data_IF_557506685471
#
_entry.id   IF_557506685471
#
_cell.length_a   1.000
_cell.length_b   1.000
_cell.length_c   1.000
_cell.angle_alpha   90.00
_cell.angle_beta   90.00
_cell.angle_gamma   90.00
#
_symmetry.space_group_name_H-M   'P 1'
#
loop_
_entity.id
_entity.type
_entity.pdbx_description
1 polymer ?
#
# COMPACT_ATOMS: atom_id res chain seq x y z
N UNK A 1 -28.96 -2.71 5.94
CA UNK A 1 -29.05 -1.44 6.87
C UNK A 1 -27.73 -1.06 7.22
N UNK A 2 -27.03 -0.10 6.01
CA UNK A 2 -25.26 0.16 5.47
C UNK A 2 -24.73 1.24 6.81
N UNK A 3 -24.06 0.69 7.87
CA UNK A 3 -23.82 1.49 8.39
C UNK A 3 -22.59 2.55 8.32
N UNK A 4 -22.90 3.76 7.88
CA UNK A 4 -22.17 4.71 7.71
C UNK A 4 -21.24 5.09 8.66
N UNK A 5 -21.40 4.39 10.26
CA UNK A 5 -19.93 4.59 11.06
C UNK A 5 -18.93 3.94 10.67
N UNK A 6 -19.16 2.88 10.26
CA UNK A 6 -17.66 1.68 9.80
C UNK A 6 -17.42 2.30 8.34
N UNK A 7 -17.91 2.76 7.50
CA UNK A 7 -17.33 3.87 6.29
C UNK A 7 -16.55 4.61 6.32
N UNK A 8 -17.15 5.85 7.27
CA UNK A 8 -15.69 6.57 8.02
C UNK A 8 -14.59 6.20 9.03
N UNK A 9 -14.74 4.85 9.50
CA UNK A 9 -13.40 4.43 10.40
C UNK A 9 -12.34 3.86 9.55
N UNK A 10 -13.20 3.01 8.49
CA UNK A 10 -12.45 2.54 7.32
C UNK A 10 -11.68 2.85 6.74
N UNK A 11 -12.17 4.23 5.97
CA UNK A 11 -11.33 5.36 5.38
C UNK A 11 -10.64 5.87 6.37
N UNK A 12 -10.50 6.12 7.49
CA UNK A 12 -9.39 6.53 8.48
C UNK A 12 -8.18 5.84 8.69
N UNK A 13 -8.57 4.47 8.59
CA UNK A 13 -7.84 3.68 9.07
C UNK A 13 -6.52 3.15 7.73
N UNK A 14 -7.46 3.14 7.01
CA UNK A 14 -7.16 3.28 4.84
C UNK A 14 -5.78 4.63 4.92
N UNK A 15 -6.67 5.71 5.06
CA UNK A 15 -5.62 6.80 5.34
C UNK A 15 -4.27 6.79 6.43
N UNK A 16 -4.50 6.43 7.48
CA UNK A 16 -3.24 6.15 8.02
C UNK A 16 -2.32 4.77 7.60
N UNK A 17 -2.82 3.71 7.19
CA UNK A 17 -1.83 2.62 6.40
C UNK A 17 -1.45 3.40 5.33
N UNK A 18 -1.94 4.32 4.45
CA UNK A 18 -1.46 4.45 3.22
C UNK A 18 -0.66 5.62 3.65
N UNK A 19 -0.41 6.59 4.69
CA UNK A 19 0.55 7.31 5.24
C UNK A 19 2.00 6.40 5.80
N UNK A 20 1.84 5.04 6.43
CA UNK A 20 2.99 4.62 7.13
C UNK A 20 3.44 3.35 5.62
N UNK A 21 2.48 3.36 4.80
CA UNK A 21 3.46 2.44 3.59
C UNK A 21 4.13 3.19 2.75
N UNK A 22 3.71 4.72 2.27
CA UNK A 22 4.83 5.34 1.47
C UNK A 22 5.72 6.09 2.31
N UNK A 23 5.95 6.49 3.94
CA UNK A 23 7.08 6.48 4.55
C UNK A 23 7.81 5.11 4.15
N UNK A 24 7.36 4.41 4.70
CA UNK A 24 8.32 3.03 4.53
C UNK A 24 8.78 2.90 3.45
N UNK A 25 7.97 2.64 2.18
CA UNK A 25 8.54 2.66 0.58
C UNK A 25 9.42 3.67 0.21
N UNK A 26 9.41 4.96 1.15
CA UNK A 26 10.17 6.45 0.51
C UNK A 26 11.83 6.18 1.49
N UNK A 27 11.46 5.34 2.79
CA UNK A 27 12.33 4.91 3.68
C UNK A 27 13.52 4.14 2.86
N UNK A 28 12.97 2.49 2.49
CA UNK A 28 13.50 1.55 2.05
C UNK A 28 14.29 2.02 0.50
N UNK A 29 14.00 2.93 -0.22
CA UNK A 29 13.91 2.70 -1.79
C UNK A 29 13.69 1.40 -2.65
N UNK A 30 13.19 0.08 -1.91
CA UNK A 30 12.38 -1.12 -2.37
C UNK A 30 11.37 -1.53 -1.92
N UNK A 31 10.87 -2.13 -2.82
CA UNK A 31 9.69 -2.49 -2.72
C UNK A 31 9.36 -4.07 -1.52
N UNK A 32 8.29 -3.46 -0.39
CA UNK A 32 8.38 -4.39 0.37
C UNK A 32 7.02 -5.48 0.81
N UNK A 33 6.59 -6.30 1.48
CA UNK A 33 5.99 -7.58 1.58
C UNK A 33 5.42 -7.21 2.64
N UNK A 34 3.87 -6.95 3.22
CA UNK A 34 3.62 -7.22 4.07
C UNK A 34 2.56 -8.50 4.87
N UNK A 35 2.65 -9.15 5.37
CA UNK A 35 2.50 -10.57 5.57
C UNK A 35 0.81 -10.06 6.05
N UNK A 36 -0.19 -11.17 5.49
CA UNK A 36 -1.66 -11.36 5.04
C UNK A 36 -1.73 -10.45 6.92
N UNK A 37 -1.29 -11.51 8.18
CA UNK A 37 -1.30 -10.89 9.47
C UNK A 37 -1.19 -9.64 10.05
N UNK A 38 -0.72 -8.28 9.30
CA UNK A 38 0.20 -7.17 9.48
C UNK A 38 -0.87 -6.42 8.98
N UNK A 39 -1.14 -7.14 7.49
CA UNK A 39 -2.27 -6.54 6.94
C UNK A 39 -3.34 -6.03 7.51
N UNK A 40 -4.29 -7.46 7.66
CA UNK A 40 -5.07 -8.00 8.56
C UNK A 40 -4.83 -6.71 9.59
N UNK A 41 -4.22 -6.48 10.58
CA UNK A 41 -4.07 -5.59 11.85
C UNK A 41 -4.17 -4.14 11.54
N UNK A 42 -3.31 -3.53 10.17
CA UNK A 42 -3.68 -2.12 9.66
C UNK A 42 -4.70 -1.90 9.40
N UNK A 43 -5.64 -2.51 9.04
CA UNK A 43 -6.65 -2.54 8.44
C UNK A 43 -8.08 -2.41 9.15
N UNK A 44 -7.67 -2.99 10.48
CA UNK A 44 -8.54 -3.54 11.45
C UNK A 44 -9.32 -4.68 11.02
N UNK A 45 -9.01 -5.69 9.69
CA UNK A 45 -10.04 -6.84 9.50
C UNK A 45 -10.04 -8.14 10.39
N UNK A 46 -10.67 -8.31 10.26
CA UNK A 46 -11.13 -9.87 11.66
C UNK A 46 -9.84 -10.72 10.99
N UNK A 47 -8.96 -11.53 11.80
CA UNK A 47 -8.36 -12.72 11.73
C UNK A 47 -8.80 -13.92 11.37
N UNK A 48 -10.19 -13.82 10.92
CA UNK A 48 -11.10 -15.63 11.09
C UNK A 48 -11.69 -14.91 9.49
N UNK A 49 -11.34 -14.02 8.75
CA UNK A 49 -11.69 -13.23 7.45
C UNK A 49 -10.94 -14.23 6.28
N UNK A 50 -11.10 -15.26 5.93
CA UNK A 50 -10.11 -15.82 5.01
C UNK A 50 -10.30 -15.46 3.35
N UNK A 51 -10.90 -14.43 3.26
CA UNK A 51 -11.43 -13.40 2.11
C UNK A 51 -11.14 -12.08 2.58
N UNK A 52 -10.21 -11.85 3.09
CA UNK A 52 -9.43 -10.75 3.45
C UNK A 52 -9.07 -9.80 2.58
N UNK A 53 -8.73 -10.86 1.44
CA UNK A 53 -7.97 -9.87 0.09
C UNK A 53 -9.44 -8.95 -0.90
N UNK A 54 -10.20 -9.54 -0.37
CA UNK A 54 -11.53 -9.27 -0.95
C UNK A 54 -12.20 -7.88 -0.56
N UNK A 55 -11.49 -7.68 0.74
CA UNK A 55 -11.95 -6.36 1.69
C UNK A 55 -12.37 -5.04 0.97
N UNK A 56 -12.99 -4.25 1.69
CA UNK A 56 -13.08 -2.97 0.78
C UNK A 56 -12.63 -2.15 1.02
N UNK A 57 -11.58 -2.43 2.41
CA UNK A 57 -10.43 -1.39 2.67
C UNK A 57 -9.25 -2.26 1.81
N UNK A 58 -8.95 -3.10 1.61
CA UNK A 58 -8.12 -3.18 0.34
C UNK A 58 -7.96 -2.55 -1.02
N UNK A 59 -9.22 -2.68 -1.47
CA UNK A 59 -9.42 -1.56 -2.74
C UNK A 59 -9.42 0.21 -2.67
N UNK A 60 -9.98 0.62 -1.07
CA UNK A 60 -9.29 1.99 -0.77
C UNK A 60 -8.54 1.91 -0.82
N UNK A 61 -7.62 1.38 0.08
CA UNK A 61 -6.13 1.30 0.37
C UNK A 61 -5.39 1.56 -1.21
N UNK A 62 -5.91 0.90 -2.29
CA UNK A 62 -5.16 0.35 -3.46
C UNK A 62 -5.15 1.37 -4.08
N UNK A 63 -6.59 2.70 -3.97
CA UNK A 63 -6.75 3.69 -4.63
C UNK A 63 -5.93 4.55 -4.35
N UNK A 64 -5.99 4.75 -2.85
CA UNK A 64 -5.20 6.14 -2.18
C UNK A 64 -3.54 5.80 -2.68
N UNK A 65 -2.74 4.35 -2.43
CA UNK A 65 -1.44 4.36 -2.77
C UNK A 65 -1.36 4.83 -4.57
N UNK A 66 -2.19 4.50 -5.24
CA UNK A 66 -2.08 4.31 -6.63
C UNK A 66 -2.12 6.28 -6.81
N UNK A 67 -2.38 7.09 -6.30
CA UNK A 67 -2.38 8.75 -6.54
C UNK A 67 -0.85 8.75 -5.79
N UNK A 68 -0.01 8.19 -5.32
CA UNK A 68 1.48 8.31 -4.58
C UNK A 68 2.54 7.44 -5.62
N UNK A 69 2.25 6.86 -6.20
CA UNK A 69 3.15 6.09 -7.09
C UNK A 69 3.27 4.51 -6.63
N UNK A 70 2.56 4.33 -5.94
CA UNK A 70 3.06 2.87 -5.07
C UNK A 70 2.08 1.92 -5.75
N UNK A 71 2.47 0.66 -5.98
CA UNK A 71 2.16 -0.23 -6.86
C UNK A 71 1.20 -1.53 -5.87
N UNK A 72 0.86 -1.82 -5.88
CA UNK A 72 0.44 -2.60 -4.66
C UNK A 72 -0.15 -3.86 -5.39
N UNK A 73 0.48 -5.23 -5.11
CA UNK A 73 0.19 -6.67 -5.77
C UNK A 73 -0.19 -7.25 -4.56
N UNK A 74 -1.93 -8.21 -4.38
CA UNK A 74 -2.14 -8.96 -3.57
C UNK A 74 -2.08 -9.93 -3.66
N UNK A 75 -1.36 -11.13 -2.58
CA UNK A 75 -1.14 -12.43 -2.61
C UNK A 75 -1.72 -13.36 -1.57
N UNK A 76 -3.22 -13.67 -1.65
CA UNK A 76 -3.82 -14.24 -0.36
C UNK A 76 -3.17 -15.04 0.62
N UNK A 77 -1.97 -15.90 0.08
CA UNK A 77 -1.19 -16.18 0.94
C UNK A 77 0.43 -15.63 1.53
N UNK A 78 0.81 -15.00 0.50
CA UNK A 78 1.72 -14.56 1.19
C UNK A 78 1.81 -12.56 1.79
N UNK A 79 0.42 -12.34 1.59
CA UNK A 79 0.09 -10.82 1.92
C UNK A 79 0.02 -9.92 0.65
N UNK A 80 0.84 -8.64 0.76
CA UNK A 80 0.69 -7.34 0.14
C UNK A 80 1.91 -7.20 -0.26
N UNK A 81 2.47 -6.48 -1.23
CA UNK A 81 3.93 -6.57 -2.18
C UNK A 81 3.02 -5.11 -2.75
N UNK A 82 4.38 -4.18 -2.11
CA UNK A 82 4.31 -2.74 -2.44
C UNK A 82 5.84 -2.20 -3.13
N UNK A 83 5.21 -1.71 -4.20
CA UNK A 83 6.20 -1.28 -5.29
C UNK A 83 6.15 -0.13 -5.82
N UNK A 84 7.42 0.50 -4.97
CA UNK A 84 6.94 2.06 -6.32
C UNK A 84 7.41 1.49 -7.64
N UNK A 85 6.45 2.83 -8.55
CA UNK A 85 6.68 2.63 -9.91
C UNK A 85 7.91 3.27 -9.70
N UNK A 86 8.58 2.76 -10.84
CA UNK A 86 10.15 3.83 -11.39
C UNK A 86 9.17 4.62 -11.93
N UNK A 87 8.85 5.74 -11.55
CA UNK A 87 8.39 7.21 -12.47
C UNK A 87 9.67 7.05 -13.19
N UNK A 88 10.33 7.46 -14.66
CA UNK A 88 11.76 7.78 -14.50
C UNK A 88 12.50 8.83 -13.95
N UNK A 89 12.90 8.58 -12.97
CA UNK A 89 14.03 9.75 -12.00
C UNK A 89 14.23 10.02 -13.36
N UNK A 90 14.41 12.00 -13.32
CA UNK A 90 15.35 12.51 -15.00
C UNK A 90 16.12 11.65 -14.46
N UNK A 91 16.99 11.44 -15.93
CA UNK A 91 17.93 10.61 -16.12
C UNK A 91 19.10 12.04 -15.59
N UNK A 92 19.65 11.98 -14.44
CA UNK A 92 20.36 12.69 -14.62
C UNK A 92 21.58 12.22 -15.30
N UNK A 93 21.60 12.46 -16.44
CA UNK A 93 22.84 12.64 -17.18
C UNK A 93 23.76 13.39 -16.75
N UNK A 94 24.41 12.39 -15.60
CA UNK A 94 26.04 12.65 -15.67
C UNK A 94 27.04 12.83 -16.80
N UNK A 95 26.98 13.63 -17.47
CA UNK A 95 27.82 14.06 -18.04
C UNK A 95 28.76 14.07 -18.04
N UNK A 96 29.69 13.20 -18.11
CA UNK A 96 31.53 12.93 -17.54
C UNK A 96 31.83 14.48 -18.10
N UNK A 97 33.03 15.21 -17.65
CA UNK A 97 33.39 15.60 -18.71
C UNK A 97 34.60 15.41 -19.52
N UNK A 98 34.46 16.00 -20.46
CA UNK A 98 35.29 15.28 -21.85
C UNK A 98 36.68 16.03 -21.48
N UNK A 99 37.77 14.90 -21.55
CA UNK A 99 39.26 14.83 -21.34
C UNK A 99 40.15 14.94 -22.22
#
# INVERSE_FOLDING_TARGET
MFDAKTDMQDDQRCGHAAEIINDLIRSECQGFILPPSEVRRLLGIPGHYHTWYLHRSITVLRKKLANTFVSMAISPEHGISFTLYRAPSKAMVRVSPVN
#
